data_IF_597403374110
#
_entry.id   IF_597403374110
#
_cell.length_a   1.000
_cell.length_b   1.000
_cell.length_c   1.000
_cell.angle_alpha   90.00
_cell.angle_beta   90.00
_cell.angle_gamma   90.00
#
_symmetry.space_group_name_H-M   'P 1'
#
loop_
_entity.id
_entity.type
_entity.pdbx_description
1 polymer ?
#
# COMPACT_ATOMS: atom_id res chain seq x y z
N UNK A 1 51.04 38.16 9.07
CA UNK A 1 50.82 37.17 8.15
C UNK A 1 50.04 36.24 8.49
N UNK A 2 50.15 36.01 9.92
CA UNK A 2 49.35 34.55 10.48
C UNK A 2 47.76 34.78 10.10
N UNK A 3 46.66 36.36 10.74
CA UNK A 3 45.72 36.17 10.28
C UNK A 3 45.32 36.09 9.08
N UNK A 4 45.82 36.30 8.17
CA UNK A 4 45.33 36.47 6.73
C UNK A 4 45.41 34.64 6.77
N UNK A 5 46.17 34.03 6.59
CA UNK A 5 46.62 32.47 6.74
C UNK A 5 45.87 31.68 7.73
N UNK A 6 45.14 32.08 8.81
CA UNK A 6 43.57 31.87 9.31
C UNK A 6 42.59 31.75 8.47
N UNK A 7 42.54 33.49 8.68
CA UNK A 7 40.97 33.58 7.52
C UNK A 7 40.98 32.73 6.19
N UNK A 8 41.66 32.61 5.75
CA UNK A 8 41.78 31.37 4.16
C UNK A 8 41.34 30.21 4.81
N UNK A 9 42.06 29.50 6.02
CA UNK A 9 41.71 27.98 6.70
C UNK A 9 40.50 28.09 7.04
N UNK A 10 39.87 29.09 7.57
CA UNK A 10 38.19 29.40 8.02
C UNK A 10 37.40 29.36 6.63
N UNK A 11 37.93 30.23 5.96
CA UNK A 11 36.99 30.27 4.55
C UNK A 11 37.31 28.80 4.45
N UNK A 12 37.97 28.34 3.79
CA UNK A 12 38.25 26.77 3.80
C UNK A 12 37.79 25.92 4.05
N UNK A 13 37.35 25.44 5.54
CA UNK A 13 36.58 24.78 6.61
C UNK A 13 34.93 25.59 5.80
N UNK A 14 34.48 26.35 6.06
CA UNK A 14 33.27 26.66 5.75
C UNK A 14 32.47 26.17 4.38
N UNK A 15 33.51 26.37 3.45
CA UNK A 15 33.15 25.72 2.05
C UNK A 15 32.88 23.96 2.20
N UNK A 16 34.08 23.90 2.87
CA UNK A 16 33.85 22.31 2.57
C UNK A 16 32.60 22.02 3.25
N UNK A 17 32.32 22.61 5.20
CA UNK A 17 30.64 22.51 5.42
C UNK A 17 29.73 22.27 4.63
N UNK A 18 29.92 23.88 3.70
CA UNK A 18 28.71 23.94 2.84
C UNK A 18 28.58 22.60 1.69
N UNK A 19 29.64 22.07 1.15
CA UNK A 19 30.05 21.20 -0.11
C UNK A 19 29.56 20.22 0.36
N UNK A 20 29.62 19.45 2.26
CA UNK A 20 28.69 18.59 2.40
C UNK A 20 27.81 18.73 2.61
N UNK A 21 27.14 19.80 3.28
CA UNK A 21 25.75 19.84 2.97
C UNK A 21 25.15 19.96 2.34
N UNK A 22 25.28 20.23 0.96
CA UNK A 22 24.44 20.00 -0.14
C UNK A 22 25.11 19.30 -1.23
N UNK A 23 25.14 18.07 -0.63
CA UNK A 23 25.84 17.15 -1.22
C UNK A 23 24.06 16.54 -2.18
N UNK A 24 24.46 16.68 -3.30
CA UNK A 24 23.21 16.63 -4.45
C UNK A 24 22.75 15.39 -4.07
N UNK A 25 22.79 14.30 -3.57
CA UNK A 25 21.49 13.29 -2.89
C UNK A 25 21.06 13.48 -2.08
N UNK A 26 21.52 14.14 -1.16
CA UNK A 26 20.10 14.12 0.21
C UNK A 26 19.25 15.16 -0.59
N UNK A 27 19.68 15.87 -1.17
CA UNK A 27 18.37 16.92 -1.60
C UNK A 27 17.34 16.19 -2.75
N UNK A 28 18.13 15.86 -3.54
CA UNK A 28 17.01 15.12 -4.72
C UNK A 28 16.57 13.40 -3.78
N UNK A 29 17.32 13.15 -2.75
CA UNK A 29 16.95 11.96 -2.63
C UNK A 29 15.25 12.29 -1.34
N UNK A 30 15.61 13.48 -0.53
CA UNK A 30 14.65 13.51 0.21
C UNK A 30 13.52 14.82 -0.85
N UNK A 31 13.39 15.56 -1.72
CA UNK A 31 12.36 15.52 -3.04
C UNK A 31 12.00 14.13 -3.26
N UNK A 32 12.48 12.56 -3.72
CA UNK A 32 11.86 11.80 -4.40
C UNK A 32 10.87 10.86 -3.11
N UNK A 33 11.24 11.18 -1.87
CA UNK A 33 10.63 10.79 -0.70
C UNK A 33 9.59 11.53 -0.37
N UNK A 34 9.38 12.47 -0.72
CA UNK A 34 8.27 13.25 -0.69
C UNK A 34 7.45 12.95 -1.53
N UNK A 35 8.20 13.09 -2.89
CA UNK A 35 6.73 12.38 -4.13
C UNK A 35 6.48 11.55 -3.98
N UNK A 36 7.26 10.40 -3.07
CA UNK A 36 6.80 9.00 -3.07
C UNK A 36 5.79 8.73 -2.15
N UNK A 37 6.18 9.60 -0.95
CA UNK A 37 5.13 9.30 0.31
C UNK A 37 3.91 10.52 0.20
N UNK A 38 3.76 11.55 -1.24
CA UNK A 38 2.51 11.80 -1.71
C UNK A 38 1.63 11.02 -2.39
N UNK A 39 2.32 10.47 -3.27
CA UNK A 39 1.66 9.22 -3.95
C UNK A 39 1.05 8.26 -2.88
N UNK A 40 1.83 7.67 -2.34
CA UNK A 40 1.43 6.59 -1.48
C UNK A 40 0.45 7.07 0.17
N UNK A 41 0.39 8.11 0.43
CA UNK A 41 -1.21 9.00 0.53
C UNK A 41 -2.36 8.81 0.12
N UNK A 42 -2.01 9.17 -1.21
CA UNK A 42 -3.25 8.93 -2.42
C UNK A 42 -3.96 7.60 -2.53
N UNK A 43 -2.95 6.98 -2.70
CA UNK A 43 -3.33 5.34 -2.76
C UNK A 43 -3.81 4.89 -1.96
N UNK A 44 -3.64 5.41 -0.62
CA UNK A 44 -4.08 4.80 0.52
C UNK A 44 -5.51 5.30 1.05
N UNK A 45 -5.46 6.94 0.12
CA UNK A 45 -6.75 7.15 0.16
C UNK A 45 -8.43 6.63 -0.35
N UNK A 46 -7.80 6.63 -1.81
CA UNK A 46 -8.39 5.71 -2.59
C UNK A 46 -8.64 4.45 -1.92
N UNK A 47 -7.68 3.47 -1.40
CA UNK A 47 -8.10 2.21 -1.05
C UNK A 47 -9.19 2.32 0.40
N UNK A 48 -8.95 3.20 1.07
CA UNK A 48 -9.63 3.50 2.48
C UNK A 48 -10.63 3.55 1.86
N UNK A 49 -11.60 4.62 1.16
CA UNK A 49 -13.08 5.54 0.56
C UNK A 49 -13.19 3.72 -0.36
N UNK A 50 -12.23 3.20 -0.87
CA UNK A 50 -13.21 2.24 -1.91
C UNK A 50 -13.60 0.41 -0.46
N UNK A 51 -12.70 0.67 0.74
CA UNK A 51 -13.39 0.13 1.30
C UNK A 51 -14.30 -0.15 2.53
N UNK A 52 -14.53 1.13 2.55
CA UNK A 52 -15.48 2.06 3.38
C UNK A 52 -16.81 1.75 2.84
N UNK A 53 -16.63 1.91 0.86
CA UNK A 53 -17.85 1.63 -0.02
C UNK A 53 -18.20 -0.29 0.41
N UNK A 54 -16.95 -0.52 0.40
CA UNK A 54 -17.59 -2.60 0.73
C UNK A 54 -18.03 -3.14 1.62
N UNK A 55 -17.96 -2.65 2.53
CA UNK A 55 -18.19 -2.04 4.17
C UNK A 55 -19.66 -1.90 4.04
N UNK A 56 -19.70 -0.52 3.43
CA UNK A 56 -21.32 -0.03 3.68
C UNK A 56 -22.10 -1.36 2.78
N UNK A 57 -21.69 -1.68 1.65
CA UNK A 57 -22.33 -3.02 0.56
C UNK A 57 -22.54 -3.80 1.62
N UNK A 58 -21.73 -4.46 2.07
CA UNK A 58 -21.94 -6.10 3.14
C UNK A 58 -22.26 -5.26 4.32
N UNK A 59 -22.94 -4.23 4.99
CA UNK A 59 -23.65 -4.01 5.83
C UNK A 59 -25.12 -3.94 5.60
N UNK A 60 -25.64 -3.20 4.01
CA UNK A 60 -26.82 -3.54 3.58
C UNK A 60 -27.14 -5.02 2.89
N UNK A 61 -26.03 -5.58 2.33
CA UNK A 61 -26.06 -7.05 2.14
C UNK A 61 -26.32 -7.99 3.44
N UNK A 62 -25.68 -7.90 4.60
CA UNK A 62 -26.16 -8.64 5.95
C UNK A 62 -27.50 -8.50 6.70
N UNK A 63 -28.59 -7.48 5.74
CA UNK A 63 -29.69 -7.62 6.05
C UNK A 63 -30.24 -8.77 5.55
N UNK A 64 -29.95 -9.70 4.64
CA UNK A 64 -30.57 -10.18 4.02
C UNK A 64 -29.21 -11.87 3.97
N UNK A 65 -29.28 -12.56 4.81
CA UNK A 65 -28.21 -13.42 4.36
C UNK A 65 -27.99 -14.44 3.34
N UNK A 66 -29.20 -14.84 3.27
CA UNK A 66 -29.16 -15.62 1.78
C UNK A 66 -29.04 -15.20 0.32
N UNK A 67 -29.06 -13.55 0.66
CA UNK A 67 -28.52 -13.03 -0.73
C UNK A 67 -27.21 -12.68 -0.61
N UNK A 68 -26.23 -12.79 0.72
CA UNK A 68 -24.75 -12.47 1.23
C UNK A 68 -24.06 -14.14 0.92
N UNK A 69 -24.63 -14.78 1.03
CA UNK A 69 -24.42 -16.47 1.14
C UNK A 69 -24.16 -16.85 -0.35
N UNK A 70 -25.43 -16.64 -0.94
CA UNK A 70 -25.63 -16.72 -2.97
C UNK A 70 -24.59 -16.14 -3.28
N UNK A 71 -23.83 -14.84 -3.20
CA UNK A 71 -22.91 -13.92 -3.81
C UNK A 71 -21.50 -14.64 -3.68
N UNK A 72 -21.29 -15.06 -2.01
CA UNK A 72 -20.24 -15.38 -1.86
C UNK A 72 -19.76 -16.72 -2.25
N UNK A 73 -20.86 -17.51 -2.51
CA UNK A 73 -20.66 -19.04 -3.25
C UNK A 73 -20.56 -19.05 -4.43
N UNK A 74 -21.99 -18.26 -5.43
CA UNK A 74 -21.96 -18.31 -6.37
C UNK A 74 -20.33 -17.45 -7.41
N UNK A 75 -20.36 -16.56 -6.68
CA UNK A 75 -19.42 -15.49 -7.32
C UNK A 75 -18.08 -15.64 -6.96
N UNK A 76 -17.75 -16.02 -5.85
CA UNK A 76 -16.19 -15.43 -5.11
C UNK A 76 -15.80 -17.43 -5.04
N UNK A 77 -16.80 -17.72 -4.76
CA UNK A 77 -16.48 -19.27 -4.12
C UNK A 77 -15.92 -20.00 -3.12
N UNK A 78 -17.03 -18.82 -1.97
CA UNK A 78 -16.19 -18.88 -0.74
C UNK A 78 -16.97 -20.00 -0.07
N UNK A 79 -16.34 -20.62 1.04
CA UNK A 79 -17.03 -21.21 1.46
C UNK A 79 -16.93 -20.92 3.52
N UNK A 80 -18.14 -21.60 4.38
CA UNK A 80 -17.30 -21.17 5.93
C UNK A 80 -16.41 -21.86 6.18
N UNK A 81 -15.85 -21.38 7.13
CA UNK A 81 -14.95 -22.39 8.15
C UNK A 81 -15.30 -23.88 8.50
N UNK A 82 -16.43 -23.71 8.42
CA UNK A 82 -17.35 -25.10 9.87
C UNK A 82 -18.00 -25.71 8.23
N UNK A 83 -17.83 -25.37 7.29
CA UNK A 83 -18.54 -26.23 5.82
C UNK A 83 -18.27 -27.32 5.57
N UNK A 84 -18.49 -28.56 5.43
CA UNK A 84 -17.99 -29.60 4.49
C UNK A 84 -18.50 -29.73 3.22
N UNK A 85 -17.28 -30.14 2.64
CA UNK A 85 -17.44 -29.64 0.90
C UNK A 85 -17.39 -31.35 0.61
N UNK A 86 -18.60 -31.36 -0.43
CA UNK A 86 -18.97 -32.94 -0.98
C UNK A 86 -18.32 -32.98 -1.97
N UNK A 87 -17.28 -33.28 -2.94
CA UNK A 87 -16.54 -33.48 -4.29
C UNK A 87 -17.77 -34.44 -5.46
N UNK A 88 -18.69 -34.42 -5.70
CA UNK A 88 -19.01 -35.33 -6.34
C UNK A 88 -18.60 -35.83 -7.75
N UNK A 89 -18.10 -36.76 -7.86
CA UNK A 89 -17.64 -37.77 -8.56
C UNK A 89 -18.84 -38.24 -9.54
N UNK A 90 -18.53 -37.05 -11.11
CA UNK A 90 -19.53 -38.29 -12.17
C UNK A 90 -19.18 -39.70 -12.19
N UNK A 91 -19.88 -40.30 -11.56
CA UNK A 91 -19.15 -41.67 -12.00
C UNK A 91 -20.13 -41.84 -13.33
N UNK A 92 -19.79 -41.94 -14.53
CA UNK A 92 -19.76 -41.83 -16.07
C UNK A 92 -20.11 -43.41 -15.93
N UNK A 93 -21.46 -43.83 -15.45
CA UNK A 93 -21.87 -45.17 -15.51
C UNK A 93 -22.71 -45.44 -14.93
N UNK A 94 -24.13 -45.27 -14.75
CA UNK A 94 -25.14 -46.08 -14.78
C UNK A 94 -25.97 -45.81 -15.78
N UNK A 95 -26.38 -47.31 -16.89
CA UNK A 95 -27.25 -46.86 -17.33
C UNK A 95 -28.54 -47.00 -17.19
N UNK A 96 -29.03 -46.48 -18.46
CA UNK A 96 -30.83 -45.09 -18.71
C UNK A 96 -32.23 -46.33 -17.72
#
# INVERSE_FOLDING_TARGET
>A
MGKRRLLILLLGVVLLLVGVALDPKGIRHTLRLAEDARRLRRENAELRATNERLRTQLRHLAGHPEALERVAREELGLVMPDEVIFHLEAEDGLPP
#
